data_IF_990817452282
#
_entry.id   IF_990817452282
#
_cell.length_a   1.000
_cell.length_b   1.000
_cell.length_c   1.000
_cell.angle_alpha   90.00
_cell.angle_beta   90.00
_cell.angle_gamma   90.00
#
_symmetry.space_group_name_H-M   'P 1'
#
loop_
_entity.id
_entity.type
_entity.pdbx_description
1 polymer ?
2 non-polymer ?
3 water ?
#
# COMPACT_ATOMS: atom_id res chain seq x y z
N UNK A 17 -2.71 14.95 2.57
CA UNK A 17 -1.68 14.87 1.50
C UNK A 17 -1.72 13.52 0.78
N UNK A 18 -1.57 12.45 1.55
CA UNK A 18 -1.58 11.10 0.99
C UNK A 18 -2.97 10.57 0.69
N UNK A 19 -3.98 11.39 0.92
CA UNK A 19 -5.34 10.99 0.61
C UNK A 19 -5.36 10.83 -0.92
N UNK A 20 -4.51 11.61 -1.59
CA UNK A 20 -4.40 11.56 -3.04
C UNK A 20 -3.48 10.41 -3.45
N UNK A 21 -4.02 9.52 -4.26
CA UNK A 21 -3.29 8.36 -4.74
C UNK A 21 -1.98 8.72 -5.41
N UNK A 22 -1.98 9.79 -6.20
CA UNK A 22 -0.76 10.16 -6.89
C UNK A 22 0.37 10.50 -5.92
N UNK A 23 0.05 11.15 -4.81
CA UNK A 23 1.09 11.48 -3.83
C UNK A 23 1.63 10.20 -3.19
N UNK A 24 0.79 9.18 -3.10
CA UNK A 24 1.24 7.91 -2.54
C UNK A 24 2.15 7.27 -3.59
N UNK A 25 1.73 7.29 -4.85
CA UNK A 25 2.53 6.69 -5.92
C UNK A 25 3.93 7.29 -6.02
N UNK A 26 4.06 8.59 -5.77
CA UNK A 26 5.37 9.22 -5.86
C UNK A 26 6.39 8.70 -4.83
N UNK A 27 5.93 8.08 -3.75
CA UNK A 27 6.86 7.56 -2.76
C UNK A 27 7.52 6.26 -3.22
N UNK A 28 7.06 5.71 -4.34
CA UNK A 28 7.59 4.44 -4.84
C UNK A 28 8.84 4.48 -5.74
N UNK A 29 9.58 5.57 -5.73
CA UNK A 29 10.79 5.62 -6.54
C UNK A 29 11.73 4.55 -5.96
N UNK A 30 12.40 3.80 -6.82
CA UNK A 30 13.32 2.76 -6.35
C UNK A 30 12.62 1.55 -5.74
N UNK A 31 11.31 1.40 -5.96
CA UNK A 31 10.61 0.23 -5.42
C UNK A 31 11.08 -0.94 -6.30
N UNK A 32 11.43 -2.08 -5.68
CA UNK A 32 11.89 -3.24 -6.46
C UNK A 32 11.00 -3.70 -7.61
N UNK A 33 11.56 -3.67 -8.82
CA UNK A 33 10.83 -4.09 -10.01
C UNK A 33 10.57 -5.59 -10.01
N UNK A 34 11.37 -6.33 -9.25
CA UNK A 34 11.19 -7.77 -9.18
C UNK A 34 10.07 -8.22 -8.25
N UNK A 35 9.38 -7.27 -7.63
CA UNK A 35 8.28 -7.59 -6.72
C UNK A 35 7.06 -8.10 -7.47
N UNK A 36 6.38 -9.12 -6.93
CA UNK A 36 5.19 -9.66 -7.59
C UNK A 36 4.03 -8.66 -7.63
N UNK A 37 4.08 -7.62 -6.81
CA UNK A 37 3.02 -6.61 -6.82
C UNK A 37 3.61 -5.28 -7.26
N UNK A 38 2.89 -4.56 -8.11
CA UNK A 38 3.41 -3.31 -8.64
C UNK A 38 3.18 -2.11 -7.73
N UNK A 39 4.00 -1.09 -7.94
CA UNK A 39 3.91 0.15 -7.19
C UNK A 39 2.52 0.77 -7.37
N UNK A 40 1.98 0.77 -8.59
CA UNK A 40 0.67 1.38 -8.81
C UNK A 40 -0.43 0.68 -8.02
N UNK A 41 -0.39 -0.65 -7.99
CA UNK A 41 -1.37 -1.44 -7.26
C UNK A 41 -1.29 -1.17 -5.76
N UNK A 42 -0.07 -1.11 -5.24
CA UNK A 42 0.13 -0.85 -3.82
C UNK A 42 -0.35 0.56 -3.47
N UNK A 43 -0.01 1.54 -4.30
CA UNK A 43 -0.46 2.91 -4.04
C UNK A 43 -1.99 2.96 -4.03
N UNK A 44 -2.61 2.24 -4.96
CA UNK A 44 -4.07 2.21 -5.05
C UNK A 44 -4.72 1.66 -3.80
N UNK A 45 -4.03 0.73 -3.15
CA UNK A 45 -4.51 0.10 -1.93
C UNK A 45 -4.19 0.93 -0.69
N UNK A 46 -3.73 2.17 -0.91
CA UNK A 46 -3.46 3.07 0.20
C UNK A 46 -2.08 3.06 0.80
N UNK A 47 -1.16 2.31 0.18
CA UNK A 47 0.19 2.21 0.71
C UNK A 47 1.18 3.26 0.23
N UNK A 48 2.19 3.49 1.07
CA UNK A 48 3.29 4.41 0.81
C UNK A 48 4.52 3.51 0.90
N UNK A 49 5.52 3.71 0.05
CA UNK A 49 6.72 2.88 0.10
C UNK A 49 7.64 3.43 1.21
N UNK A 50 8.06 2.57 2.13
CA UNK A 50 8.94 3.00 3.22
C UNK A 50 10.39 3.21 2.79
N UNK A 51 10.75 2.72 1.60
CA UNK A 51 12.11 2.88 1.11
C UNK A 51 13.02 1.69 1.39
N UNK A 52 12.55 0.77 2.22
CA UNK A 52 13.31 -0.42 2.59
C UNK A 52 12.68 -1.71 2.05
N UNK A 53 13.47 -2.48 1.30
CA UNK A 53 12.99 -3.73 0.73
C UNK A 53 11.66 -3.61 0.02
N UNK A 54 10.69 -4.43 0.41
CA UNK A 54 9.38 -4.36 -0.22
C UNK A 54 8.32 -3.98 0.82
N UNK A 55 8.77 -3.27 1.85
CA UNK A 55 7.89 -2.85 2.92
C UNK A 55 7.15 -1.56 2.59
N UNK A 56 5.83 -1.63 2.63
CA UNK A 56 4.98 -0.47 2.38
C UNK A 56 4.15 -0.25 3.65
N UNK A 57 3.64 0.97 3.84
CA UNK A 57 2.85 1.25 5.02
C UNK A 57 1.67 2.12 4.63
N UNK A 58 0.51 1.79 5.19
CA UNK A 58 -0.70 2.53 4.89
C UNK A 58 -0.66 3.93 5.49
N UNK A 59 -1.04 4.93 4.70
CA UNK A 59 -1.05 6.31 5.18
C UNK A 59 -2.10 6.54 6.25
N UNK A 60 -3.15 5.72 6.24
CA UNK A 60 -4.26 5.87 7.18
C UNK A 60 -4.18 5.09 8.49
N UNK A 61 -3.98 3.78 8.39
CA UNK A 61 -3.92 2.96 9.59
C UNK A 61 -2.50 2.67 10.05
N UNK A 62 -1.51 3.08 9.26
CA UNK A 62 -0.10 2.90 9.59
C UNK A 62 0.41 1.46 9.65
N UNK A 63 -0.42 0.52 9.21
CA UNK A 63 -0.01 -0.89 9.20
C UNK A 63 1.00 -1.09 8.07
N UNK A 64 2.07 -1.82 8.35
CA UNK A 64 3.07 -2.07 7.32
C UNK A 64 2.90 -3.48 6.79
N UNK A 65 3.19 -3.67 5.51
CA UNK A 65 3.06 -4.98 4.91
C UNK A 65 4.28 -5.23 4.05
N UNK A 66 4.89 -6.40 4.21
CA UNK A 66 6.07 -6.74 3.43
C UNK A 66 5.96 -8.19 2.98
N UNK A 67 7.09 -8.73 2.52
CA UNK A 67 7.15 -10.13 2.08
C UNK A 67 6.05 -10.51 1.08
N UNK A 68 5.93 -9.68 0.05
CA UNK A 68 4.95 -9.87 -1.01
C UNK A 68 5.32 -11.09 -1.83
N UNK A 69 4.31 -11.86 -2.21
CA UNK A 69 4.54 -13.07 -2.97
C UNK A 69 3.58 -13.15 -4.13
N UNK A 70 3.96 -13.96 -5.12
CA UNK A 70 3.15 -14.14 -6.31
C UNK A 70 1.71 -14.47 -5.96
N UNK A 71 0.77 -13.80 -6.62
CA UNK A 71 -0.64 -14.06 -6.37
C UNK A 71 -1.28 -13.20 -5.31
N UNK A 72 -0.45 -12.45 -4.58
CA UNK A 72 -0.95 -11.58 -3.52
C UNK A 72 -1.84 -10.47 -4.03
N UNK A 73 -2.84 -10.14 -3.22
CA UNK A 73 -3.73 -9.04 -3.52
C UNK A 73 -3.30 -7.92 -2.57
N UNK A 74 -2.98 -6.74 -3.10
CA UNK A 74 -2.57 -5.63 -2.25
C UNK A 74 -3.69 -5.29 -1.26
N UNK A 75 -4.93 -5.23 -1.75
CA UNK A 75 -6.04 -4.92 -0.85
C UNK A 75 -6.30 -6.07 0.10
N UNK A 76 -6.18 -7.30 -0.40
CA UNK A 76 -6.39 -8.47 0.45
C UNK A 76 -5.43 -8.53 1.64
N UNK A 77 -4.13 -8.36 1.38
CA UNK A 77 -3.13 -8.40 2.45
C UNK A 77 -3.37 -7.24 3.42
N UNK A 78 -3.77 -6.09 2.88
CA UNK A 78 -4.04 -4.90 3.68
C UNK A 78 -5.17 -5.18 4.67
N UNK A 79 -6.26 -5.80 4.20
CA UNK A 79 -7.39 -6.13 5.07
C UNK A 79 -6.98 -7.13 6.15
N UNK A 80 -6.18 -8.11 5.75
CA UNK A 80 -5.75 -9.15 6.67
C UNK A 80 -4.95 -8.57 7.83
N UNK A 81 -4.00 -7.69 7.51
CA UNK A 81 -3.16 -7.09 8.54
C UNK A 81 -3.85 -6.01 9.36
N UNK A 82 -4.78 -5.29 8.74
CA UNK A 82 -5.49 -4.21 9.42
C UNK A 82 -6.97 -4.18 9.01
N UNK A 83 -7.77 -5.09 9.58
CA UNK A 83 -9.21 -5.22 9.29
C UNK A 83 -10.10 -4.00 9.55
N UNK A 84 -9.64 -3.07 10.38
CA UNK A 84 -10.46 -1.90 10.67
C UNK A 84 -9.93 -0.60 10.07
N UNK A 85 -9.03 -0.72 9.10
CA UNK A 85 -8.46 0.45 8.44
C UNK A 85 -9.58 1.30 7.84
N UNK A 86 -9.57 2.59 8.15
CA UNK A 86 -10.60 3.50 7.64
C UNK A 86 -10.53 3.67 6.12
N UNK A 87 -9.33 3.69 5.55
CA UNK A 87 -9.20 3.85 4.11
C UNK A 87 -9.86 2.68 3.38
N UNK A 88 -9.50 1.46 3.77
CA UNK A 88 -10.08 0.28 3.14
C UNK A 88 -11.61 0.24 3.32
N UNK A 89 -12.10 0.80 4.43
CA UNK A 89 -13.54 0.82 4.68
C UNK A 89 -14.25 1.97 3.96
N UNK A 90 -13.52 2.72 3.15
CA UNK A 90 -14.11 3.82 2.40
C UNK A 90 -14.38 5.11 3.15
N UNK A 91 -13.65 5.33 4.24
CA UNK A 91 -13.82 6.52 5.06
C UNK A 91 -13.48 7.83 4.34
N UNK A 92 -12.59 7.77 3.36
CA UNK A 92 -12.19 8.98 2.65
C UNK A 92 -12.97 9.24 1.36
N UNK A 93 -14.03 8.48 1.13
CA UNK A 93 -14.83 8.67 -0.07
C UNK A 93 -15.51 10.03 -0.07
N UNK A 94 -15.27 10.79 -1.12
CA UNK A 94 -15.85 12.11 -1.28
C UNK A 94 -17.36 12.04 -1.14
X LIG B 1 -4.75 0.93 6.16
#
# INVERSE_FOLDING_TARGET
GSHMKTCVPADINKEEEFVEEFNRLKTFANFPSGSPVSASTLARAGFLYTGEGDTVRCFSCHAAVDRWQYGDSAVGRHRKVSPNCRFINGFYLE
ZN ZN
#
